data_IF_148566364967
#
_entry.id   IF_148566364967
#
_cell.length_a   1.000
_cell.length_b   1.000
_cell.length_c   1.000
_cell.angle_alpha   90.00
_cell.angle_beta   90.00
_cell.angle_gamma   90.00
#
_symmetry.space_group_name_H-M   'P 1'
#
loop_
_entity.id
_entity.type
_entity.pdbx_description
1 polymer ?
#
# COMPACT_ATOMS: atom_id res chain seq x y z
N UNK A 1 1.54 -0.12 3.73
CA UNK A 1 1.75 -1.01 4.12
C UNK A 1 0.59 -2.16 4.62
N UNK A 2 1.35 -3.53 3.88
CA UNK A 2 -0.25 -4.41 4.50
C UNK A 2 0.35 -6.11 4.21
N UNK A 3 -0.39 -6.76 3.97
CA UNK A 3 0.29 -8.42 4.07
C UNK A 3 0.25 -8.47 2.71
N UNK A 4 1.48 -8.99 1.81
CA UNK A 4 1.37 -9.52 0.23
C UNK A 4 0.37 -10.62 0.28
N UNK A 5 -0.11 -10.28 -0.30
CA UNK A 5 -1.16 -11.83 -0.90
C UNK A 5 -0.96 -12.59 -2.63
N UNK A 6 -0.66 -11.12 -3.12
CA UNK A 6 -0.48 -12.17 -4.47
C UNK A 6 0.15 -10.82 -5.32
N UNK A 7 0.38 -11.55 -6.41
CA UNK A 7 1.27 -10.55 -7.96
C UNK A 7 0.73 -11.00 -8.90
N UNK A 8 1.07 -10.38 -10.27
CA UNK A 8 0.85 -10.99 -11.48
C UNK A 8 2.63 -10.69 -12.75
N UNK A 9 2.33 -10.78 -13.56
CA UNK A 9 3.25 -10.11 -14.82
C UNK A 9 3.27 -9.13 -14.90
N UNK A 10 2.27 -7.99 -14.71
CA UNK A 10 2.42 -6.99 -14.65
C UNK A 10 2.47 -6.10 -13.68
N UNK A 11 3.35 -6.60 -12.35
CA UNK A 11 3.48 -6.19 -11.45
C UNK A 11 2.50 -6.01 -10.51
N UNK A 12 0.88 -5.79 -10.92
CA UNK A 12 -0.26 -6.10 -10.15
C UNK A 12 -0.37 -6.28 -8.80
N UNK A 13 -0.53 -6.32 -8.01
CA UNK A 13 -0.39 -6.41 -5.99
C UNK A 13 -1.47 -6.56 -5.70
N UNK A 14 -1.56 -7.58 -4.85
CA UNK A 14 -2.93 -7.74 -4.06
C UNK A 14 -2.36 -7.68 -2.52
N UNK A 15 -2.65 -6.35 -1.74
CA UNK A 15 -2.40 -6.26 -0.59
C UNK A 15 -3.46 -6.77 0.82
N UNK A 16 -3.78 -7.51 1.32
CA UNK A 16 -4.47 -7.69 2.79
C UNK A 16 -3.90 -6.77 4.05
N UNK A 17 -5.35 -6.66 4.72
CA UNK A 17 -4.53 -5.53 5.94
C UNK A 17 -4.33 -4.46 5.83
N UNK A 18 -4.17 -3.99 4.45
CA UNK A 18 -3.55 -2.70 4.06
C UNK A 18 -4.36 -1.46 4.40
N UNK A 19 -2.84 -0.80 5.20
CA UNK A 19 -2.81 0.67 5.38
C UNK A 19 -1.78 1.61 4.40
N UNK A 20 -3.05 2.63 4.11
CA UNK A 20 -2.42 4.16 3.28
C UNK A 20 -1.52 5.01 4.79
N UNK A 21 -0.59 5.46 4.35
CA UNK A 21 0.07 6.45 4.76
C UNK A 21 0.42 7.51 3.85
N UNK A 22 -0.57 8.60 3.82
CA UNK A 22 0.05 10.10 3.47
C UNK A 22 1.49 10.62 3.90
N UNK A 23 2.18 11.39 2.81
CA UNK A 23 3.03 12.12 3.36
C UNK A 23 2.85 13.15 4.22
N UNK A 24 4.16 13.66 4.83
CA UNK A 24 3.99 14.32 6.45
C UNK A 24 3.67 15.59 5.84
N UNK A 25 3.52 16.08 4.25
CA UNK A 25 3.22 17.52 4.13
C UNK A 25 1.73 17.50 3.59
N UNK A 26 1.45 16.12 3.35
CA UNK A 26 -0.60 16.10 3.71
C UNK A 26 -1.07 15.52 4.83
N UNK A 27 -0.42 15.32 5.61
CA UNK A 27 -0.96 14.35 6.94
C UNK A 27 -0.81 15.42 8.16
N UNK A 28 -2.22 15.29 8.76
CA UNK A 28 -2.14 16.92 10.54
C UNK A 28 -1.42 15.95 11.75
N UNK A 29 -0.64 16.27 12.30
CA UNK A 29 0.22 15.64 12.94
C UNK A 29 -0.50 14.81 14.24
N UNK A 30 0.06 13.81 13.97
CA UNK A 30 -1.04 12.36 14.49
C UNK A 30 -2.16 11.76 13.57
N UNK A 31 -2.17 11.90 12.45
CA UNK A 31 -3.30 11.00 11.83
C UNK A 31 -2.81 9.72 11.82
N UNK A 32 -3.64 8.99 12.00
CA UNK A 32 -3.54 7.54 11.90
C UNK A 32 -3.63 7.35 10.27
N UNK A 33 -2.82 5.73 10.09
CA UNK A 33 -3.02 5.49 8.78
C UNK A 33 -4.40 5.15 8.17
N UNK A 34 -5.20 5.07 6.87
CA UNK A 34 -5.77 4.71 6.87
C UNK A 34 -6.02 3.76 6.60
N UNK A 35 -7.28 2.37 6.88
CA UNK A 35 -7.35 1.43 6.61
C UNK A 35 -8.17 0.69 5.64
N UNK A 36 -7.75 0.39 4.73
CA UNK A 36 -8.17 -0.35 3.35
C UNK A 36 -8.77 -1.39 3.66
N UNK A 37 -8.25 -2.41 4.32
CA UNK A 37 -8.64 -3.90 4.28
C UNK A 37 -7.80 -4.81 2.87
N UNK A 38 -8.41 -5.04 2.39
CA UNK A 38 -8.47 -5.83 1.13
C UNK A 38 -7.75 -4.45 -0.50
N UNK A 39 -6.73 -4.55 -0.71
CA UNK A 39 -6.60 -3.46 -1.95
C UNK A 39 -5.97 -4.12 -3.28
N UNK A 40 -6.09 -3.84 -4.51
CA UNK A 40 -5.23 -3.96 -5.46
C UNK A 40 -4.64 -2.44 -5.83
N UNK A 41 -3.32 -2.97 -6.42
CA UNK A 41 -2.32 -1.64 -6.53
C UNK A 41 -1.73 -1.95 -8.23
N UNK A 42 -2.23 -1.62 -9.01
CA UNK A 42 -1.39 -1.75 -10.48
C UNK A 42 -0.45 -1.42 -10.32
N UNK A 43 0.97 -2.33 -11.20
CA UNK A 43 1.97 -2.27 -10.93
C UNK A 43 2.62 -1.05 -11.67
N UNK A 44 2.49 -0.58 -12.43
CA UNK A 44 2.54 0.58 -12.97
C UNK A 44 2.59 1.74 -12.28
N UNK A 45 1.90 1.82 -11.10
CA UNK A 45 1.88 3.19 -10.12
C UNK A 45 2.98 2.51 -8.76
N UNK A 46 3.54 1.46 -9.28
CA UNK A 46 4.45 1.03 -7.86
C UNK A 46 5.73 1.55 -8.01
N UNK A 47 6.84 2.06 -7.48
CA UNK A 47 7.91 2.26 -7.61
C UNK A 47 9.03 1.58 -6.78
N UNK A 48 8.45 1.21 -5.56
CA UNK A 48 9.74 -0.12 -4.69
C UNK A 48 8.10 -0.71 -3.93
N UNK A 49 8.96 -1.83 -3.44
CA UNK A 49 8.44 -2.55 -2.31
C UNK A 49 9.20 -2.84 -1.98
N UNK A 50 9.56 -2.75 -0.57
CA UNK A 50 10.07 -3.90 0.64
C UNK A 50 9.36 -4.53 1.52
N UNK A 51 10.08 -5.81 1.72
CA UNK A 51 10.01 -6.92 2.74
C UNK A 51 10.67 -7.11 3.50
N UNK A 52 10.39 -7.65 4.67
CA UNK A 52 10.63 -8.02 6.04
C UNK A 52 11.43 -9.28 5.87
#
# INVERSE_FOLDING_TARGET
VGALLSTDHQSNVILGLAQEFLKAADAFPGSEPRVLGLAMVPGHHIVSIEVE
#
